data_IF_493474863490
#
_entry.id   IF_493474863490
#
_cell.length_a   1.000
_cell.length_b   1.000
_cell.length_c   1.000
_cell.angle_alpha   90.00
_cell.angle_beta   90.00
_cell.angle_gamma   90.00
#
_symmetry.space_group_name_H-M   'P 1'
#
loop_
_entity.id
_entity.type
_entity.pdbx_description
1 polymer ?
#
# COMPACT_ATOMS: atom_id res chain seq x y z
N UNK A 1 8.36 4.39 21.61
CA UNK A 1 8.47 3.72 23.07
C UNK A 1 7.91 3.18 23.87
N UNK A 2 7.29 4.74 24.68
CA UNK A 2 5.66 4.86 25.76
C UNK A 2 4.35 3.87 25.36
N UNK A 3 4.17 3.28 23.97
CA UNK A 3 3.26 2.27 23.26
C UNK A 3 3.62 1.61 22.90
N UNK A 4 5.05 1.27 22.82
CA UNK A 4 6.04 0.10 22.39
C UNK A 4 5.91 -0.74 23.63
N UNK A 5 6.11 -0.26 25.06
CA UNK A 5 6.45 -1.02 26.47
C UNK A 5 7.71 -1.69 26.38
N UNK A 6 8.61 -1.90 25.13
CA UNK A 6 10.22 -1.93 25.40
C UNK A 6 11.02 -0.67 25.25
N UNK A 7 12.51 -1.40 25.52
CA UNK A 7 13.75 -0.69 25.19
C UNK A 7 14.18 -0.74 23.90
N UNK A 8 13.98 -1.56 22.96
CA UNK A 8 13.85 -2.23 21.78
C UNK A 8 13.23 -2.53 20.93
N UNK A 9 12.42 -1.75 20.70
CA UNK A 9 11.01 -1.67 19.44
C UNK A 9 10.95 -1.83 18.05
N UNK A 10 10.77 -2.60 17.27
CA UNK A 10 10.85 -2.01 15.67
C UNK A 10 9.92 -0.49 15.49
N UNK A 11 10.43 0.25 15.28
CA UNK A 11 10.21 1.67 14.25
C UNK A 11 9.68 1.30 12.88
N UNK A 12 8.71 1.30 12.49
CA UNK A 12 8.27 1.68 11.77
C UNK A 12 7.95 2.98 10.86
N UNK A 13 8.77 3.96 9.93
CA UNK A 13 8.08 4.45 9.45
C UNK A 13 7.56 5.05 8.07
N UNK A 14 6.71 5.12 7.96
CA UNK A 14 5.48 5.20 6.45
C UNK A 14 5.61 6.36 5.56
N UNK A 15 6.22 6.24 4.21
CA UNK A 15 5.70 7.29 2.96
C UNK A 15 6.74 8.34 3.67
N UNK A 16 8.24 8.05 3.65
CA UNK A 16 9.30 9.21 4.08
C UNK A 16 10.07 10.35 2.81
N UNK A 17 9.52 9.50 1.84
CA UNK A 17 10.00 10.34 0.82
C UNK A 17 8.95 11.92 0.82
N UNK A 18 7.71 11.92 1.11
CA UNK A 18 7.26 12.81 1.52
C UNK A 18 7.44 14.17 2.85
N UNK A 19 8.75 13.87 3.11
CA UNK A 19 9.68 14.40 4.19
C UNK A 19 9.81 15.99 3.73
N UNK A 20 8.55 16.78 3.59
CA UNK A 20 9.38 18.36 2.76
C UNK A 20 9.33 18.81 4.10
N UNK A 21 10.38 19.91 3.93
CA UNK A 21 10.68 21.35 4.81
C UNK A 21 9.19 21.89 4.98
N UNK A 22 8.60 21.46 6.40
CA UNK A 22 7.39 22.33 6.70
C UNK A 22 7.87 23.14 7.58
N UNK A 23 7.01 24.41 7.91
CA UNK A 23 7.81 25.39 8.76
C UNK A 23 7.78 25.07 10.40
N UNK A 24 7.00 23.80 10.44
CA UNK A 24 7.52 22.98 11.77
C UNK A 24 8.54 22.37 12.53
N UNK A 25 9.53 22.35 11.52
CA UNK A 25 11.15 21.81 12.06
C UNK A 25 11.70 21.16 10.56
N UNK A 26 12.67 20.34 10.39
CA UNK A 26 13.17 19.63 9.68
C UNK A 26 13.49 18.23 10.39
N UNK A 27 12.44 17.58 9.98
CA UNK A 27 12.31 15.68 10.28
C UNK A 27 13.40 14.72 9.98
N UNK A 28 14.55 15.46 8.72
CA UNK A 28 14.82 14.96 8.04
C UNK A 28 16.42 14.92 9.07
N UNK A 29 16.52 15.94 9.80
CA UNK A 29 17.51 16.24 10.45
C UNK A 29 17.38 14.97 12.23
N UNK A 30 16.30 15.38 12.56
CA UNK A 30 15.87 14.80 13.82
C UNK A 30 16.41 12.75 13.41
N UNK A 31 16.12 12.56 12.25
CA UNK A 31 16.35 11.14 11.62
C UNK A 31 17.95 11.01 11.82
N UNK A 32 18.76 11.41 11.30
CA UNK A 32 19.54 11.69 11.10
C UNK A 32 20.75 11.41 12.40
N UNK A 33 19.85 12.21 13.14
CA UNK A 33 20.88 11.99 15.09
C UNK A 33 19.99 10.61 14.98
N UNK A 34 18.72 10.33 14.76
CA UNK A 34 18.35 8.85 15.62
C UNK A 34 18.79 7.70 14.86
N UNK A 35 19.26 8.13 13.80
CA UNK A 35 19.73 6.77 12.97
C UNK A 35 21.61 6.80 13.03
N UNK A 36 22.08 8.15 13.97
CA UNK A 36 23.54 7.66 14.23
C UNK A 36 23.76 6.91 15.29
N UNK A 37 24.52 6.14 14.67
CA UNK A 37 24.88 5.13 15.88
C UNK A 37 26.13 6.16 17.19
N UNK A 38 26.54 7.26 16.87
CA UNK A 38 27.33 8.13 17.57
C UNK A 38 26.61 8.73 18.37
N UNK A 39 25.05 8.97 18.24
CA UNK A 39 24.49 10.23 18.06
C UNK A 39 23.21 10.08 19.39
N UNK A 40 22.65 8.46 18.69
CA UNK A 40 21.54 7.68 18.86
C UNK A 40 21.04 7.55 20.49
N UNK A 41 22.71 7.22 21.42
CA UNK A 41 22.11 6.95 22.82
C UNK A 41 21.86 8.15 23.67
N UNK A 42 21.20 9.26 23.61
CA UNK A 42 21.27 10.30 23.48
C UNK A 42 20.95 11.13 22.81
N UNK A 43 19.17 10.82 22.16
CA UNK A 43 18.41 11.52 21.47
C UNK A 43 17.76 12.34 22.37
N UNK A 44 17.76 13.51 22.08
CA UNK A 44 16.44 14.43 22.56
C UNK A 44 16.08 15.11 22.01
N UNK A 45 14.67 14.76 22.68
CA UNK A 45 13.76 15.83 22.13
C UNK A 45 13.66 17.24 22.44
N UNK A 46 13.39 17.68 21.31
CA UNK A 46 13.54 19.46 21.62
C UNK A 46 12.71 20.36 22.41
N UNK A 47 11.36 19.18 22.14
CA UNK A 47 10.28 19.95 23.23
C UNK A 47 10.32 19.14 24.58
N UNK A 48 11.02 18.34 25.00
CA UNK A 48 10.97 17.56 26.33
C UNK A 48 12.20 18.27 26.91
N UNK A 49 13.40 18.47 26.53
CA UNK A 49 14.80 18.05 26.82
C UNK A 49 14.89 17.15 27.77
N UNK A 50 14.36 16.23 27.49
CA UNK A 50 15.16 15.03 27.85
C UNK A 50 15.99 13.67 26.91
N UNK A 51 16.83 13.42 27.57
CA UNK A 51 17.74 12.42 26.51
C UNK A 51 16.98 11.03 26.23
N UNK A 52 17.08 10.65 25.46
CA UNK A 52 16.74 8.99 25.47
C UNK A 52 17.17 8.16 24.55
N UNK A 53 17.99 6.95 25.08
CA UNK A 53 18.27 6.32 24.48
C UNK A 53 17.86 5.37 23.29
N UNK A 54 18.45 5.37 21.58
CA UNK A 54 17.18 5.08 20.70
C UNK A 54 18.55 3.93 20.01
N UNK A 55 19.81 3.95 21.02
CA UNK A 55 20.66 2.35 20.31
C UNK A 55 20.38 1.06 20.08
N UNK A 56 19.20 0.83 20.90
CA UNK A 56 18.46 -0.93 20.70
C UNK A 56 17.24 -0.42 20.07
N UNK A 57 17.04 0.38 19.21
CA UNK A 57 15.25 0.46 18.29
C UNK A 57 16.12 0.35 16.98
N UNK A 58 15.40 -0.70 16.40
CA UNK A 58 15.55 -0.96 14.68
C UNK A 58 14.90 -0.57 13.93
N UNK A 59 15.08 0.56 13.15
CA UNK A 59 14.53 1.34 12.23
C UNK A 59 14.45 0.53 10.61
N UNK A 60 12.74 0.77 9.96
CA UNK A 60 12.49 0.21 9.32
C UNK A 60 11.78 1.87 8.53
N UNK A 61 12.09 1.98 7.30
CA UNK A 61 11.66 2.97 6.61
C UNK A 61 11.03 2.87 5.23
N UNK A 62 9.84 3.27 5.10
CA UNK A 62 9.12 3.31 3.34
C UNK A 62 9.10 4.24 2.73
N UNK A 63 10.10 4.11 1.34
CA UNK A 63 9.49 5.48 0.26
C UNK A 63 9.14 4.64 -1.00
N UNK A 64 8.63 5.86 -1.43
CA UNK A 64 7.92 5.16 -3.14
C UNK A 64 8.77 6.00 -3.71
N UNK A 65 10.05 7.17 -3.64
CA UNK A 65 10.91 7.69 -4.50
C UNK A 65 12.15 7.78 -3.44
N UNK A 66 13.28 7.79 -4.25
CA UNK A 66 14.69 7.73 -3.58
C UNK A 66 14.71 9.19 -3.23
N UNK A 67 14.92 10.05 -4.72
CA UNK A 67 15.09 11.25 -4.87
C UNK A 67 15.33 12.34 -3.65
N UNK A 68 13.88 12.21 -3.06
CA UNK A 68 13.51 13.02 -2.11
C UNK A 68 14.14 12.82 -0.75
N UNK A 69 15.24 11.84 -0.74
CA UNK A 69 15.72 10.98 0.51
C UNK A 69 16.89 11.75 0.68
N UNK A 70 17.09 12.75 1.37
CA UNK A 70 18.59 13.37 1.78
C UNK A 70 19.57 11.85 1.80
N UNK A 71 20.96 11.99 0.96
CA UNK A 71 22.03 11.24 0.99
C UNK A 71 22.58 11.08 2.02
N UNK A 72 22.96 11.98 3.30
CA UNK A 72 23.01 11.62 4.42
C UNK A 72 22.59 10.21 5.45
N UNK A 73 21.16 10.75 4.98
CA UNK A 73 19.93 9.69 5.54
C UNK A 73 20.41 8.02 4.52
N UNK A 74 20.49 8.20 3.20
CA UNK A 74 20.85 7.03 2.52
C UNK A 74 21.99 6.31 2.80
N UNK A 75 22.93 7.06 3.26
CA UNK A 75 24.53 6.32 3.56
C UNK A 75 24.47 5.81 4.92
N UNK A 76 23.13 6.24 5.55
CA UNK A 76 22.88 5.47 6.95
C UNK A 76 22.35 3.94 6.75
N UNK A 77 21.55 3.54 6.25
CA UNK A 77 20.35 2.48 5.97
C UNK A 77 20.49 1.93 4.80
N UNK A 78 20.53 0.21 4.67
CA UNK A 78 20.79 -0.01 4.20
C UNK A 78 19.05 -0.59 2.96
N UNK A 79 19.42 -0.29 1.89
CA UNK A 79 18.11 0.25 0.87
C UNK A 79 17.47 -1.55 0.48
N UNK A 80 16.38 -1.57 0.60
CA UNK A 80 15.80 -3.02 -0.26
C UNK A 80 14.98 -2.32 -0.99
N UNK A 81 15.21 -2.71 -2.49
CA UNK A 81 14.58 -2.58 -3.77
C UNK A 81 12.86 -3.45 -3.46
N UNK A 82 11.82 -3.22 -3.79
CA UNK A 82 11.12 -4.24 -3.54
C UNK A 82 9.74 -3.94 -5.30
N UNK A 83 10.47 -4.54 -6.19
CA UNK A 83 9.56 -4.32 -7.92
C UNK A 83 8.21 -3.97 -7.53
N UNK A 84 7.69 -3.91 -8.46
CA UNK A 84 6.08 -3.73 -8.72
C UNK A 84 6.23 -4.88 -9.32
N UNK A 85 4.94 -5.32 -9.41
CA UNK A 85 3.76 -6.86 -9.68
C UNK A 85 4.35 -6.70 -11.76
N UNK A 86 4.42 -7.59 -11.32
CA UNK A 86 4.07 -8.12 -13.06
C UNK A 86 2.67 -8.56 -13.80
N UNK A 87 2.32 -8.50 -15.08
CA UNK A 87 1.14 -8.57 -14.85
C UNK A 87 0.23 -9.75 -14.97
N UNK A 88 1.23 -10.78 -15.29
CA UNK A 88 0.58 -12.50 -14.47
C UNK A 88 1.00 -12.42 -13.33
N UNK A 89 1.56 -11.49 -12.53
CA UNK A 89 1.70 -11.81 -11.05
C UNK A 89 0.30 -11.25 -10.62
N UNK A 90 0.17 -9.67 -11.03
CA UNK A 90 -1.03 -9.25 -10.99
C UNK A 90 -2.47 -9.81 -10.92
N UNK A 91 -2.56 -10.80 -12.31
CA UNK A 91 -3.67 -12.05 -12.59
C UNK A 91 -3.67 -12.82 -12.04
N UNK A 92 -2.68 -13.48 -11.41
CA UNK A 92 -2.70 -14.54 -9.92
C UNK A 92 -3.06 -13.85 -8.50
N UNK A 93 -2.48 -13.04 -8.05
CA UNK A 93 -3.14 -12.77 -7.24
C UNK A 93 -4.34 -11.99 -7.31
N UNK A 94 -4.88 -11.33 -8.37
CA UNK A 94 -6.35 -10.96 -8.45
C UNK A 94 -7.14 -11.78 -8.39
N UNK A 95 -7.23 -13.26 -9.04
CA UNK A 95 -7.55 -14.25 -8.93
C UNK A 95 -8.12 -15.02 -7.64
N UNK A 96 -6.63 -15.27 -7.03
CA UNK A 96 -6.40 -16.11 -5.72
C UNK A 96 -7.10 -15.03 -4.15
N UNK A 97 -6.17 -13.69 -4.32
CA UNK A 97 -6.66 -13.34 -3.08
C UNK A 97 -8.13 -12.10 -2.95
N UNK A 98 -7.56 -11.30 -4.15
CA UNK A 98 -8.16 -10.00 -4.47
C UNK A 98 -10.21 -10.09 -4.76
N UNK A 99 -10.40 -11.39 -5.63
CA UNK A 99 -11.69 -11.99 -6.12
C UNK A 99 -12.34 -12.27 -4.91
N UNK A 100 -11.52 -13.06 -4.37
CA UNK A 100 -12.37 -13.59 -3.39
C UNK A 100 -12.88 -13.09 -2.28
N UNK A 101 -11.82 -12.27 -1.81
CA UNK A 101 -12.03 -10.91 -0.84
C UNK A 101 -12.99 -10.19 -1.23
N UNK A 102 -12.78 -9.66 -2.58
CA UNK A 102 -14.34 -8.78 -2.75
C UNK A 102 -15.81 -9.73 -3.02
N UNK A 103 -15.39 -10.49 -3.14
CA UNK A 103 -17.04 -11.37 -3.22
C UNK A 103 -17.61 -11.35 -1.61
N UNK A 104 -16.87 -11.90 -1.11
CA UNK A 104 -17.18 -11.83 0.56
C UNK A 104 -17.60 -10.49 1.20
N UNK A 105 -16.49 -9.58 0.66
CA UNK A 105 -17.42 -8.65 1.58
C UNK A 105 -18.40 -7.45 0.95
N UNK A 106 -18.75 -7.99 -0.54
CA UNK A 106 -19.86 -7.44 -1.46
C UNK A 106 -21.65 -8.61 -0.91
N UNK A 107 -20.99 -9.30 -0.26
CA UNK A 107 -22.63 -10.87 0.09
C UNK A 107 -22.63 -11.16 -1.25
N UNK A 108 -21.27 -11.45 -2.35
CA UNK A 108 -21.53 -12.69 -3.23
C UNK A 108 -20.69 -13.93 -3.48
N UNK A 109 -20.39 -14.62 -2.05
CA UNK A 109 -20.22 -15.56 -1.64
C UNK A 109 -20.56 -16.80 -1.89
N UNK A 110 -22.18 -16.85 -1.94
CA UNK A 110 -22.91 -17.75 -2.11
C UNK A 110 -23.68 -17.57 -4.36
N UNK A 111 -22.99 -16.83 -4.25
CA UNK A 111 -23.82 -16.87 -6.40
C UNK A 111 -22.43 -17.38 -6.91
N UNK A 112 -22.40 -17.93 -8.34
CA UNK A 112 -21.85 -18.56 -8.67
C UNK A 112 -21.54 -17.31 -10.20
N UNK A 113 -20.58 -16.64 -9.67
CA UNK A 113 -19.78 -15.78 -9.75
C UNK A 113 -18.37 -16.01 -11.08
N UNK A 114 -18.46 -15.55 -11.73
CA UNK A 114 -16.68 -15.93 -12.57
C UNK A 114 -16.44 -14.54 -12.93
N UNK A 115 -15.28 -13.70 -12.69
CA UNK A 115 -14.26 -12.38 -13.61
C UNK A 115 -13.38 -13.25 -14.65
N UNK A 116 -13.64 -13.17 -15.68
CA UNK A 116 -12.33 -14.35 -16.42
C UNK A 116 -11.11 -13.45 -16.55
N UNK A 117 -10.04 -14.32 -17.09
CA UNK A 117 -8.94 -13.94 -16.94
C UNK A 117 -8.54 -12.76 -18.30
N UNK A 118 -9.50 -12.56 -19.32
CA UNK A 118 -9.17 -11.64 -20.16
C UNK A 118 -10.06 -9.99 -19.67
N UNK A 119 -10.63 -10.65 -18.79
CA UNK A 119 -11.45 -9.19 -18.26
C UNK A 119 -10.85 -8.47 -17.15
N UNK A 120 -10.11 -9.65 -16.20
CA UNK A 120 -8.72 -9.15 -15.55
C UNK A 120 -7.41 -8.72 -15.56
N UNK A 121 -7.47 -9.18 -17.28
CA UNK A 121 -5.99 -8.51 -17.82
C UNK A 121 -6.38 -7.26 -18.41
N UNK A 122 -7.78 -7.62 -18.92
CA UNK A 122 -8.62 -5.68 -19.26
C UNK A 122 -8.42 -4.82 -18.30
N UNK A 123 -8.90 -4.88 -16.85
CA UNK A 123 -8.75 -3.88 -15.84
C UNK A 123 -7.59 -4.17 -15.60
N UNK A 124 -6.38 -4.66 -15.57
CA UNK A 124 -4.85 -4.68 -15.80
C UNK A 124 -4.46 -3.21 -16.12
N UNK A 125 -4.60 -3.34 -17.89
CA UNK A 125 -4.44 -2.72 -18.84
C UNK A 125 -4.54 -1.37 -18.67
N UNK A 126 -5.92 -1.45 -19.06
CA UNK A 126 -6.54 -0.03 -19.25
C UNK A 126 -7.22 0.60 -17.92
N UNK A 127 -7.17 -0.04 -16.87
CA UNK A 127 -8.20 0.94 -15.82
C UNK A 127 -6.83 0.79 -14.46
N UNK A 128 -5.85 0.23 -14.66
CA UNK A 128 -4.79 0.65 -13.45
C UNK A 128 -3.73 0.93 -14.12
N UNK A 129 -2.83 2.16 -13.33
CA UNK A 129 -1.93 2.71 -13.69
C UNK A 129 -0.41 2.90 -12.50
N UNK A 130 -1.07 1.58 -11.64
CA UNK A 130 0.20 1.70 -10.33
C UNK A 130 0.94 0.26 -10.67
N UNK A 131 2.05 0.17 -10.21
CA UNK A 131 2.85 -0.97 -9.84
C UNK A 131 2.43 -1.94 -8.79
N UNK A 132 1.60 -1.46 -8.05
CA UNK A 132 1.51 -2.32 -6.88
C UNK A 132 -0.55 -3.11 -7.28
N UNK A 133 -0.81 -3.20 -6.34
CA UNK A 133 -2.40 -3.77 -6.09
C UNK A 133 -3.64 -3.05 -5.68
N UNK A 134 -3.30 -1.97 -5.18
CA UNK A 134 -4.80 -1.16 -4.75
C UNK A 134 -5.44 -0.97 -5.58
N UNK A 135 -4.96 -0.19 -6.57
CA UNK A 135 -5.91 0.31 -7.53
C UNK A 135 -6.68 -0.88 -8.24
N UNK A 136 -5.86 -1.72 -8.74
CA UNK A 136 -6.59 -3.10 -9.26
C UNK A 136 -7.44 -3.84 -7.77
N UNK A 137 -7.39 -3.48 -6.88
CA UNK A 137 -8.64 -4.29 -5.67
C UNK A 137 -9.32 -2.58 -5.91
N UNK A 138 -8.84 -2.10 -6.15
CA UNK A 138 -10.47 -0.90 -5.95
C UNK A 138 -11.29 -1.25 -7.05
N UNK A 139 -10.78 -1.74 -8.60
CA UNK A 139 -11.24 -2.04 -9.74
C UNK A 139 -12.46 -2.85 -9.74
N UNK A 140 -12.00 -4.33 -8.69
CA UNK A 140 -12.52 -5.12 -8.72
C UNK A 140 -13.59 -4.92 -7.58
N UNK A 141 -13.23 -4.64 -7.04
CA UNK A 141 -14.63 -3.91 -5.92
C UNK A 141 -15.41 -3.33 -6.33
N UNK A 142 -15.01 -2.53 -7.55
CA UNK A 142 -16.00 -1.53 -8.02
C UNK A 142 -16.69 -2.40 -8.88
N UNK A 143 -16.70 -3.63 -9.91
CA UNK A 143 -17.07 -4.75 -10.13
C UNK A 143 -18.06 -5.35 -9.81
N UNK A 144 -17.42 -5.85 -8.82
CA UNK A 144 -18.37 -6.60 -7.61
C UNK A 144 -19.29 -6.17 -6.33
N UNK A 145 -19.42 -4.34 -6.30
CA UNK A 145 -20.62 -3.60 -6.10
C UNK A 145 -21.39 -3.13 -6.93
N UNK A 146 -21.10 -3.35 -8.13
CA UNK A 146 -22.36 -3.07 -9.63
C UNK A 146 -22.90 -4.31 -10.09
N UNK A 147 -22.65 -5.56 -10.00
CA UNK A 147 -22.93 -6.71 -10.29
C UNK A 147 -24.00 -7.04 -8.75
N UNK A 148 -23.36 -6.94 -7.69
CA UNK A 148 -24.33 -6.92 -6.23
C UNK A 148 -25.30 -5.99 -6.41
N UNK A 149 -25.37 -4.92 -6.72
CA UNK A 149 -26.66 -4.03 -7.01
C UNK A 149 -27.71 -4.70 -8.21
N UNK A 150 -27.43 -5.08 -9.29
CA UNK A 150 -27.63 -5.47 -10.56
C UNK A 150 -28.50 -6.98 -10.28
N UNK A 151 -27.82 -7.73 -9.42
CA UNK A 151 -28.45 -8.92 -8.82
C UNK A 151 -29.75 -8.84 -8.01
N UNK A 152 -29.32 -7.84 -7.06
CA UNK A 152 -30.89 -7.58 -6.39
C UNK A 152 -32.03 -6.56 -6.75
N UNK A 153 -31.91 -5.64 -7.34
CA UNK A 153 -32.63 -5.05 -8.63
C UNK A 153 -33.10 -5.91 -9.49
N UNK A 154 -32.65 -6.27 -10.23
CA UNK A 154 -33.05 -7.21 -11.46
C UNK A 154 -33.51 -8.31 -11.40
N UNK A 155 -32.95 -8.77 -10.40
CA UNK A 155 -33.09 -10.40 -10.13
C UNK A 155 -32.51 -11.21 -11.26
N UNK A 156 -31.62 -10.68 -12.01
CA UNK A 156 -30.99 -11.15 -12.53
C UNK A 156 -29.62 -12.20 -11.87
N UNK A 157 -29.27 -13.43 -12.39
CA UNK A 157 -27.98 -14.02 -11.58
C UNK A 157 -26.48 -13.50 -12.88
N UNK A 158 -26.40 -12.93 -13.09
CA UNK A 158 -24.90 -12.59 -13.84
C UNK A 158 -23.53 -13.51 -12.81
N UNK A 159 -23.17 -14.65 -14.37
CA UNK A 159 -22.20 -15.39 -13.41
C UNK A 159 -21.05 -15.52 -14.45
N UNK A 160 -20.95 -14.22 -15.36
CA UNK A 160 -19.53 -14.30 -15.96
C UNK A 160 -19.45 -12.73 -16.18
N UNK A 161 -18.41 -12.17 -16.41
CA UNK A 161 -18.01 -10.63 -16.51
C UNK A 161 -16.63 -11.54 -17.69
N UNK A 162 -17.03 -10.48 -19.14
CA UNK A 162 -15.79 -10.88 -20.07
C UNK A 162 -15.49 -9.29 -20.09
N UNK A 163 -14.09 -9.48 -20.49
CA UNK A 163 -13.64 -8.70 -20.88
C UNK A 163 -14.40 -6.97 -22.00
N UNK A 164 -15.37 -7.51 -22.61
CA UNK A 164 -16.36 -7.00 -23.23
C UNK A 164 -17.15 -6.12 -22.47
N UNK A 165 -17.49 -6.82 -21.00
CA UNK A 165 -18.43 -6.49 -20.22
C UNK A 165 -17.97 -5.45 -19.45
N UNK A 166 -16.59 -5.15 -19.00
CA UNK A 166 -15.68 -4.49 -18.15
C UNK A 166 -16.26 -3.13 -18.09
N UNK A 167 -16.36 -2.76 -19.90
CA UNK A 167 -16.25 -1.35 -19.49
C UNK A 167 -17.98 -0.72 -19.57
N UNK A 168 -18.56 -1.84 -19.47
CA UNK A 168 -20.52 -1.51 -18.84
C UNK A 168 -19.96 -1.09 -17.03
N UNK A 169 -18.88 -1.77 -16.54
CA UNK A 169 -18.66 -1.66 -15.10
C UNK A 169 -17.84 -0.69 -14.40
N UNK A 170 -16.82 -0.17 -15.39
CA UNK A 170 -16.02 0.97 -14.79
C UNK A 170 -15.92 1.93 -15.75
N UNK A 171 -16.78 1.94 -16.51
CA UNK A 171 -16.53 3.18 -17.47
C UNK A 171 -15.92 3.10 -19.13
N UNK A 172 -15.64 4.12 -19.47
CA UNK A 172 -14.64 3.98 -20.90
C UNK A 172 -13.41 4.54 -20.15
N UNK A 173 -12.17 3.99 -20.99
CA UNK A 173 -11.18 3.79 -20.33
C UNK A 173 -10.55 4.84 -20.74
#
# INVERSE_FOLDING_TARGET
>A
IKRAGCDDPVFMLDERDKLGRDFQGDPASALLEALDPEQNFSFTDHYLDVPFDLSKVFFILTANFIDPIPPALLDRMEMIELPGYTEDEKLVIAKKYLLPKQLKINGLENHVFKLTDDAIVKIIRSYTGEAGLRELERQIASVCRKIAKETLEKKINITEVRSKDVEKYLGVE
#
